data_IF_308884502348
#
_entry.id   IF_308884502348
#
_cell.length_a   1.000
_cell.length_b   1.000
_cell.length_c   1.000
_cell.angle_alpha   90.00
_cell.angle_beta   90.00
_cell.angle_gamma   90.00
#
_symmetry.space_group_name_H-M   'P 1'
#
loop_
_entity.id
_entity.type
_entity.pdbx_description
1 polymer ?
#
# COMPACT_ATOMS: atom_id res chain seq x y z
N UNK A 1 -0.94 -4.46 -8.92
CA UNK A 1 -1.33 -5.83 -8.50
C UNK A 1 -2.25 -5.58 -6.68
N UNK A 2 -3.25 -6.36 -6.10
CA UNK A 2 -3.29 -6.33 -4.95
C UNK A 2 -3.69 -7.11 -4.08
N UNK A 3 -2.91 -7.09 -3.18
CA UNK A 3 -2.61 -8.49 -2.34
C UNK A 3 -2.84 -8.15 -0.85
N UNK A 4 -3.23 -9.16 0.28
CA UNK A 4 -3.70 -9.07 1.38
C UNK A 4 -2.71 -10.05 1.77
N UNK A 5 -1.82 -9.62 2.22
CA UNK A 5 -0.43 -10.41 2.97
C UNK A 5 -0.16 -10.83 4.11
N UNK A 6 -0.96 -10.53 5.62
CA UNK A 6 -1.05 -10.66 6.67
C UNK A 6 -0.08 -10.98 7.51
N UNK A 7 0.72 -9.55 7.40
CA UNK A 7 2.27 -8.94 7.56
C UNK A 7 3.19 -9.07 6.40
N UNK A 8 3.28 -7.69 6.32
CA UNK A 8 4.54 -7.43 4.92
C UNK A 8 5.37 -7.60 4.95
N UNK A 9 6.10 -7.50 6.80
CA UNK A 9 7.79 -7.83 7.09
C UNK A 9 7.75 -9.03 6.75
N UNK A 10 7.17 -9.78 7.06
CA UNK A 10 7.73 -11.45 6.74
C UNK A 10 7.48 -12.01 4.85
N UNK A 11 6.97 -10.86 4.18
CA UNK A 11 6.91 -11.31 3.05
C UNK A 11 7.75 -10.49 1.80
N UNK A 12 8.43 -9.43 2.20
CA UNK A 12 9.23 -8.01 1.76
C UNK A 12 10.04 -9.48 0.53
N UNK A 13 10.91 -10.32 1.25
CA UNK A 13 11.72 -11.17 0.64
C UNK A 13 10.85 -11.99 -0.80
N UNK A 14 9.98 -12.80 -0.28
CA UNK A 14 9.09 -13.10 -1.07
C UNK A 14 8.41 -12.07 -2.64
N UNK A 15 8.00 -10.77 -2.13
CA UNK A 15 7.71 -10.03 -2.96
C UNK A 15 9.19 -9.61 -3.85
N UNK A 16 10.03 -9.14 -3.19
CA UNK A 16 11.37 -9.00 -3.76
C UNK A 16 11.95 -9.67 -4.97
N UNK A 17 11.83 -11.84 -4.49
CA UNK A 17 11.38 -12.94 -5.51
C UNK A 17 10.96 -12.74 -6.83
N UNK A 18 9.61 -11.92 -6.66
CA UNK A 18 8.39 -12.27 -7.26
C UNK A 18 8.47 -10.80 -8.10
N UNK A 19 9.25 -9.82 -8.08
CA UNK A 19 9.41 -8.43 -8.89
C UNK A 19 11.10 -8.77 -9.68
N UNK A 20 11.69 -9.72 -9.18
CA UNK A 20 13.06 -10.25 -9.52
C UNK A 20 12.43 -11.45 -10.96
N UNK A 21 11.48 -12.08 -10.68
CA UNK A 21 11.12 -13.37 -11.91
C UNK A 21 10.09 -13.40 -12.50
N UNK A 22 8.99 -12.79 -12.15
CA UNK A 22 7.74 -12.55 -12.53
C UNK A 22 7.28 -11.21 -12.84
N UNK A 23 7.35 -11.53 -14.61
CA UNK A 23 6.82 -9.89 -15.50
C UNK A 23 5.88 -9.14 -14.63
N UNK A 24 4.56 -9.88 -14.41
CA UNK A 24 3.27 -9.14 -13.71
C UNK A 24 3.68 -8.24 -12.91
N UNK A 25 4.56 -9.02 -12.03
CA UNK A 25 4.81 -7.82 -10.95
C UNK A 25 6.00 -7.07 -10.63
N UNK A 26 6.83 -7.01 -11.82
CA UNK A 26 7.99 -6.46 -12.42
C UNK A 26 7.47 -4.99 -13.07
N UNK A 27 6.64 -5.55 -14.10
CA UNK A 27 5.56 -4.52 -14.97
C UNK A 27 4.41 -3.54 -14.13
N UNK A 28 3.81 -4.21 -12.88
CA UNK A 28 2.99 -3.39 -12.16
C UNK A 28 3.40 -2.10 -12.03
N UNK A 29 2.02 -1.65 -12.37
CA UNK A 29 2.14 0.18 -12.02
C UNK A 29 2.68 0.71 -10.74
N UNK A 30 1.86 -0.50 -9.92
CA UNK A 30 1.26 -0.80 -8.39
C UNK A 30 0.99 -1.87 -8.12
N UNK A 31 1.90 -1.83 -6.64
CA UNK A 31 1.24 -2.96 -5.63
C UNK A 31 0.65 -2.33 -4.68
N UNK A 32 -0.65 -2.77 -4.25
CA UNK A 32 -1.65 -1.85 -3.15
C UNK A 32 -1.22 -3.34 -2.44
N UNK A 33 -1.07 -2.67 -0.92
CA UNK A 33 -0.76 -4.65 -0.20
C UNK A 33 -1.99 -3.89 1.35
N UNK A 34 -2.87 -4.93 1.58
CA UNK A 34 -3.48 -4.88 2.63
C UNK A 34 -2.84 -5.65 3.80
N UNK A 35 -3.61 -5.60 5.32
CA UNK A 35 -3.04 -6.09 6.29
C UNK A 35 -1.51 -6.47 6.65
N UNK A 36 -0.89 -5.16 6.23
CA UNK A 36 0.44 -4.90 6.34
C UNK A 36 1.37 -5.44 7.42
N UNK A 37 -0.01 -5.51 8.46
CA UNK A 37 0.49 -5.39 10.41
C UNK A 37 1.86 -4.70 10.59
N UNK A 38 1.87 -3.70 9.78
CA UNK A 38 2.86 -3.22 10.44
C UNK A 38 2.98 -1.46 11.87
N UNK A 39 3.96 -1.27 12.07
CA UNK A 39 3.81 -0.63 13.11
C UNK A 39 5.27 0.33 13.16
N UNK A 40 4.64 1.88 13.85
CA UNK A 40 5.58 3.23 13.47
C UNK A 40 6.95 2.82 13.80
N UNK A 41 7.60 1.87 14.28
CA UNK A 41 8.87 1.43 14.75
C UNK A 41 9.60 0.53 13.23
N UNK A 42 8.66 0.10 12.65
CA UNK A 42 8.94 -0.61 11.03
C UNK A 42 9.61 0.43 10.22
N UNK A 43 11.19 0.54 10.09
CA UNK A 43 11.45 1.06 9.14
C UNK A 43 11.20 1.11 7.25
N UNK A 44 11.39 2.15 6.57
CA UNK A 44 10.90 1.94 5.27
C UNK A 44 11.49 1.38 4.31
N UNK A 45 12.62 1.41 5.29
CA UNK A 45 14.05 0.87 4.38
C UNK A 45 13.87 -0.63 4.43
N UNK A 46 13.72 -1.37 5.60
CA UNK A 46 13.49 -2.82 5.79
C UNK A 46 12.07 -3.14 5.24
N UNK A 47 11.73 -2.60 4.16
CA UNK A 47 10.50 -2.50 3.50
C UNK A 47 10.66 -2.78 1.72
N UNK A 48 11.80 -2.27 1.75
CA UNK A 48 12.12 -1.99 0.38
C UNK A 48 11.88 -3.26 -0.88
N UNK A 49 11.35 -2.54 -2.05
CA UNK A 49 11.13 -3.70 -3.41
C UNK A 49 11.95 -3.24 -4.37
N UNK A 50 12.76 -3.51 -5.17
CA UNK A 50 13.59 -2.67 -6.23
C UNK A 50 12.56 -2.53 -7.36
N UNK A 51 13.28 -2.16 -8.10
CA UNK A 51 12.13 -0.71 -9.17
C UNK A 51 10.74 -0.25 -8.65
N UNK A 52 10.60 -0.19 -7.42
CA UNK A 52 9.27 0.25 -6.56
C UNK A 52 10.07 1.61 -5.82
N UNK A 53 9.14 2.58 -5.53
CA UNK A 53 9.28 4.12 -4.47
C UNK A 53 9.32 3.18 -2.93
N UNK A 54 9.90 3.85 -2.09
CA UNK A 54 9.53 3.79 -0.69
C UNK A 54 7.55 3.73 -0.36
N UNK A 55 7.39 2.95 0.30
CA UNK A 55 5.54 2.60 0.43
C UNK A 55 4.79 3.87 0.77
N UNK A 56 3.83 4.05 0.15
CA UNK A 56 3.07 4.85 0.73
C UNK A 56 2.26 4.07 1.99
N UNK A 57 2.38 4.63 3.34
CA UNK A 57 1.59 3.70 4.27
C UNK A 57 0.70 4.28 5.09
N UNK A 58 -0.43 3.41 5.79
CA UNK A 58 -1.10 3.81 6.61
C UNK A 58 -0.99 2.93 8.35
N UNK A 59 -0.32 3.14 9.07
CA UNK A 59 -0.43 1.95 9.70
C UNK A 59 -1.55 2.08 10.46
N UNK A 60 -1.73 0.94 11.50
CA UNK A 60 -3.35 0.90 12.26
C UNK A 60 -2.85 1.15 13.61
N UNK A 61 -3.53 2.49 14.28
CA UNK A 61 -3.70 2.88 15.56
C UNK A 61 -4.52 1.74 16.23
N UNK A 62 -3.93 0.94 17.03
CA UNK A 62 -4.15 0.36 18.47
C UNK A 62 -5.04 0.98 19.15
N UNK A 63 -5.20 2.38 19.70
CA UNK A 63 -5.80 3.25 20.24
C UNK A 63 -6.62 3.58 19.69
N UNK A 64 -7.46 3.94 18.71
CA UNK A 64 -8.61 4.21 17.94
C UNK A 64 -9.20 2.60 17.71
N UNK A 65 -8.42 1.93 16.98
CA UNK A 65 -9.14 0.55 17.31
C UNK A 65 -9.56 -0.14 18.25
N UNK A 66 -8.77 -0.61 19.38
CA UNK A 66 -8.73 -1.69 20.19
C UNK A 66 -8.18 -2.60 19.99
N UNK A 67 -7.20 -3.19 18.61
CA UNK A 67 -6.65 -4.46 18.15
C UNK A 67 -5.23 -3.58 18.28
N UNK A 68 -4.71 -4.90 18.95
CA UNK A 68 -2.70 -4.78 18.56
C UNK A 68 -2.31 -5.46 17.52
N UNK A 69 -2.95 -6.08 16.48
CA UNK A 69 -2.74 -6.65 15.44
C UNK A 69 -3.88 -7.05 14.71
N UNK A 70 -3.37 -6.80 13.17
CA UNK A 70 -4.61 -7.06 11.99
C UNK A 70 -4.33 -5.30 11.51
N UNK A 71 -5.21 -5.43 10.55
CA UNK A 71 -4.75 -4.19 9.29
C UNK A 71 -3.61 -3.53 8.92
N UNK A 72 -3.38 -2.38 8.48
CA UNK A 72 -2.58 -1.92 7.63
C UNK A 72 -2.54 -1.77 5.99
N UNK A 73 -2.53 -0.34 5.79
CA UNK A 73 -2.57 -0.33 3.97
C UNK A 73 -0.49 -0.15 3.27
N UNK A 74 -0.70 -0.63 2.53
CA UNK A 74 0.33 -0.07 1.98
C UNK A 74 0.13 -0.08 0.26
N UNK A 75 1.21 1.10 -0.38
CA UNK A 75 0.90 1.61 -1.62
C UNK A 75 2.59 1.95 -2.22
N UNK A 76 2.62 0.50 -3.09
CA UNK A 76 4.61 0.33 -3.58
C UNK A 76 3.81 1.24 -4.91
N UNK A 77 4.74 2.19 -5.59
CA UNK A 77 4.49 2.93 -7.17
C UNK A 77 5.83 2.31 -7.69
N UNK A 78 5.32 1.72 -8.69
CA UNK A 78 6.56 1.95 -9.80
C UNK A 78 7.13 3.13 -10.14
N UNK A 79 8.71 2.77 -9.81
CA UNK A 79 9.55 4.46 -10.60
C UNK A 79 9.57 4.46 -12.26
N UNK A 80 9.25 3.39 -12.80
CA UNK A 80 9.42 3.41 -13.88
C UNK A 80 7.68 3.85 -14.63
N UNK A 81 6.56 4.11 -13.76
CA UNK A 81 5.38 4.37 -13.98
C UNK A 81 4.97 5.81 -13.15
N UNK A 82 5.35 6.31 -12.40
CA UNK A 82 5.49 7.52 -11.74
C UNK A 82 6.23 7.98 -10.70
N UNK A 83 7.21 9.13 -10.80
CA UNK A 83 8.07 9.87 -10.05
C UNK A 83 7.39 10.34 -8.48
N UNK A 84 6.06 10.96 -8.43
CA UNK A 84 5.68 11.66 -7.32
C UNK A 84 4.25 11.39 -7.05
N UNK A 85 4.16 11.32 -5.92
CA UNK A 85 2.79 11.16 -5.04
C UNK A 85 2.52 11.68 -3.85
N UNK A 86 1.45 11.77 -3.99
CA UNK A 86 0.66 12.98 -2.64
C UNK A 86 -0.50 12.54 -1.75
N UNK A 87 -0.05 11.84 -0.24
CA UNK A 87 -1.39 11.88 -0.13
C UNK A 87 -2.30 12.74 0.37
N UNK A 88 -3.65 12.04 0.22
CA UNK A 88 -4.83 13.24 0.16
C UNK A 88 -5.91 13.00 1.14
N UNK A 89 -5.61 11.64 1.45
CA UNK A 89 -6.93 11.43 2.74
C UNK A 89 -5.97 10.29 3.17
N UNK A 90 -6.12 10.10 4.14
CA UNK A 90 -5.68 8.79 5.52
C UNK A 90 -7.09 8.81 6.43
N UNK A 91 -7.16 7.52 6.28
CA UNK A 91 -8.18 7.43 7.67
C UNK A 91 -7.87 6.01 7.94
N UNK A 92 -8.08 5.70 9.70
CA UNK A 92 -8.09 4.63 10.20
C UNK A 92 -9.06 4.26 11.15
N UNK A 93 -10.18 3.75 11.60
CA UNK A 93 -11.21 3.58 12.06
C UNK A 93 -10.99 1.81 12.42
N UNK A 94 -11.96 1.11 12.81
CA UNK A 94 -12.27 -0.12 13.62
C UNK A 94 -12.47 -1.02 12.69
N UNK A 95 -13.73 -0.32 11.53
CA UNK A 95 -14.23 -1.40 10.71
C UNK A 95 -14.01 -0.98 8.98
N UNK A 96 -13.07 0.56 8.99
CA UNK A 96 -12.66 0.46 7.75
C UNK A 96 -11.40 1.05 7.73
N UNK A 97 -10.41 0.76 6.91
CA UNK A 97 -9.07 1.99 7.22
C UNK A 97 -9.17 2.22 5.40
N UNK A 98 -8.47 3.73 4.80
CA UNK A 98 -8.61 3.95 3.63
C UNK A 98 -7.15 4.78 3.26
N UNK A 99 -6.69 4.93 2.45
CA UNK A 99 -5.87 5.84 2.34
C UNK A 99 -5.81 5.84 1.03
N UNK A 100 -5.95 7.00 0.32
CA UNK A 100 -6.09 8.21 -0.50
C UNK A 100 -4.13 8.45 -1.35
N UNK A 101 -4.14 8.52 -2.52
CA UNK A 101 -3.29 9.34 -3.01
C UNK A 101 -3.45 9.64 -4.43
N UNK A 102 -2.60 11.52 -4.92
CA UNK A 102 -3.03 11.86 -5.70
C UNK A 102 -1.38 11.50 -6.60
N UNK A 103 -1.16 11.16 -7.71
CA UNK A 103 -0.08 11.11 -8.33
C UNK A 103 -0.78 11.57 -10.23
N UNK A 104 0.65 11.66 -10.87
CA UNK A 104 0.65 11.77 -12.10
C UNK A 104 1.98 10.87 -12.88
N UNK A 105 1.36 9.78 -13.47
CA UNK A 105 2.18 8.75 -13.89
C UNK A 105 2.89 9.43 -15.40
N UNK A 106 4.00 9.13 -16.02
CA UNK A 106 4.54 9.93 -16.84
C UNK A 106 4.48 10.38 -18.30
N UNK A 107 3.35 8.77 -18.72
CA UNK A 107 2.27 8.51 -19.79
C UNK A 107 0.72 9.68 -19.72
N UNK A 108 0.47 9.77 -18.51
CA UNK A 108 -0.95 10.44 -18.30
C UNK A 108 -1.54 11.75 -19.86
N UNK A 109 -2.36 10.76 -20.46
CA UNK A 109 -2.88 11.88 -21.31
C UNK A 109 -2.85 13.09 -21.07
N UNK A 110 -2.57 14.28 -21.63
CA UNK A 110 -2.52 15.63 -21.72
C UNK A 110 -4.12 16.12 -21.15
N UNK A 111 -4.80 15.64 -21.60
CA UNK A 111 -6.22 15.88 -20.69
C UNK A 111 -6.46 15.34 -19.29
N UNK A 112 -6.14 14.97 -18.95
CA UNK A 112 -5.77 14.21 -17.93
C UNK A 112 -5.00 14.98 -16.96
N UNK A 113 -5.10 15.88 -15.40
CA UNK A 113 -4.07 16.43 -14.22
C UNK A 113 -3.41 15.34 -13.94
N UNK A 114 -4.15 14.34 -13.21
CA UNK A 114 -3.62 13.70 -11.65
C UNK A 114 -4.55 12.48 -11.77
N UNK A 115 -4.30 11.36 -11.32
CA UNK A 115 -4.58 9.75 -10.95
C UNK A 115 -5.13 10.02 -9.61
N UNK A 116 -6.24 9.17 -9.35
CA UNK A 116 -6.54 9.07 -7.48
C UNK A 116 -6.10 7.99 -7.63
N UNK A 117 -5.43 7.25 -6.96
CA UNK A 117 -5.51 5.83 -6.20
C UNK A 117 -6.66 5.89 -4.66
N UNK A 118 -7.56 4.98 -4.48
CA UNK A 118 -7.63 4.71 -2.62
C UNK A 118 -7.82 3.35 -2.25
N UNK A 119 -6.77 2.84 -1.66
CA UNK A 119 -6.71 2.01 -1.37
C UNK A 119 -7.71 1.55 0.05
N UNK A 120 -8.71 0.48 -0.35
CA UNK A 120 -9.89 0.32 1.12
C UNK A 120 -9.53 -0.95 1.39
N UNK A 121 -9.27 -0.59 3.10
CA UNK A 121 -9.29 -1.99 3.38
C UNK A 121 -10.49 -2.59 4.91
N UNK A 122 -11.55 -3.20 4.36
CA UNK A 122 -13.31 -3.72 5.40
C UNK A 122 -12.88 -5.02 6.15
N UNK A 123 -12.81 -4.30 7.23
CA UNK A 123 -12.25 -5.50 8.59
C UNK A 123 -13.87 -7.01 8.02
N UNK A 124 -13.35 -8.15 7.95
CA UNK A 124 -14.41 -9.01 8.53
C UNK A 124 -15.10 -9.09 9.14
N UNK A 125 -15.03 -8.49 10.62
CA UNK A 125 -15.97 -8.45 11.45
C UNK A 125 -17.17 -7.10 11.39
N UNK A 126 -16.75 -6.35 9.98
CA UNK A 126 -17.67 -5.11 9.76
C UNK A 126 -18.73 -5.54 9.42
N UNK A 127 -19.36 -6.79 8.87
CA UNK A 127 -20.41 -7.46 8.63
C UNK A 127 -21.29 -8.77 10.00
N UNK A 128 -20.77 -8.27 10.98
CA UNK A 128 -20.76 -9.32 12.29
C UNK A 128 -21.84 -8.64 12.81
N UNK A 129 -23.68 -8.84 13.32
CA UNK A 129 -24.82 -8.15 13.51
C UNK A 129 -24.71 -8.22 14.92
#
# INVERSE_FOLDING_TARGET
MLASVQSLRNKVDELQANVKFLEEYKNACLLAITETWLKDHDLQSDLRIDGFGEPVRLDRDPTVTGKSLGGGLALYINRSWCGNVIVRESLCAPDIELLSVSLRPFYLPREFTQLFVTLVYIHPKANSP
#
